data_IF_497163970493
#
_entry.id   IF_497163970493
#
_cell.length_a   1.000
_cell.length_b   1.000
_cell.length_c   1.000
_cell.angle_alpha   90.00
_cell.angle_beta   90.00
_cell.angle_gamma   90.00
#
_symmetry.space_group_name_H-M   'P 1'
#
loop_
_entity.id
_entity.type
_entity.pdbx_description
1 polymer ?
#
# COMPACT_ATOMS: atom_id res chain seq x y z
N UNK A 1 19.97 -8.08 -10.38
CA UNK A 1 18.87 -7.52 -10.38
C UNK A 1 17.38 -8.37 -9.56
N UNK A 2 17.55 -9.57 -9.90
CA UNK A 2 16.76 -10.55 -10.04
C UNK A 2 16.76 -10.71 -8.08
N UNK A 3 17.94 -10.67 -7.53
CA UNK A 3 17.70 -11.38 -6.25
C UNK A 3 17.31 -9.66 -5.31
N UNK A 4 17.42 -8.88 -5.70
CA UNK A 4 16.66 -7.39 -5.21
C UNK A 4 15.11 -7.31 -5.50
N UNK A 5 14.90 -7.61 -6.94
CA UNK A 5 13.17 -7.56 -6.57
C UNK A 5 12.37 -8.83 -5.85
N UNK A 6 13.34 -9.64 -6.20
CA UNK A 6 12.23 -11.11 -4.89
C UNK A 6 12.42 -10.49 -3.44
N UNK A 7 13.59 -10.14 -3.07
CA UNK A 7 13.87 -9.89 -1.27
C UNK A 7 12.69 -8.21 -1.45
N UNK A 8 12.16 -7.90 -1.93
CA UNK A 8 11.46 -6.23 -2.26
C UNK A 8 10.54 -6.51 -2.61
N UNK A 9 9.97 -7.73 -3.62
CA UNK A 9 8.79 -8.43 -3.34
C UNK A 9 8.30 -9.32 -2.62
N UNK A 10 8.71 -9.99 -1.67
CA UNK A 10 8.50 -10.73 -0.85
C UNK A 10 8.15 -10.13 0.45
N UNK A 11 8.94 -8.79 1.12
CA UNK A 11 9.02 -8.01 1.62
C UNK A 11 7.47 -6.99 1.92
N UNK A 12 7.19 -6.78 0.32
CA UNK A 12 6.10 -5.88 0.10
C UNK A 12 5.29 -7.09 0.17
N UNK A 13 5.16 -7.87 -0.28
CA UNK A 13 3.73 -9.05 -0.12
C UNK A 13 3.36 -9.31 1.74
N UNK A 14 4.87 -9.17 2.39
CA UNK A 14 4.19 -9.62 3.27
C UNK A 14 3.26 -7.93 4.07
N UNK A 15 3.80 -7.07 3.91
CA UNK A 15 3.69 -5.46 4.33
C UNK A 15 1.81 -5.68 3.51
N UNK A 16 2.01 -5.90 2.28
CA UNK A 16 0.29 -5.81 1.62
C UNK A 16 -0.53 -6.71 2.42
N UNK A 17 -0.33 -8.19 2.09
CA UNK A 17 -0.57 -8.93 3.51
C UNK A 17 -1.35 -8.84 4.44
N UNK A 18 -0.59 -7.92 5.43
CA UNK A 18 -0.59 -7.43 6.81
C UNK A 18 -1.75 -6.00 6.78
N UNK A 19 -1.99 -5.86 5.71
CA UNK A 19 -3.14 -4.63 5.57
C UNK A 19 -4.35 -5.24 5.18
N UNK A 20 -4.55 -5.97 4.42
CA UNK A 20 -6.14 -6.86 4.26
C UNK A 20 -7.26 -6.66 5.16
N UNK A 21 -6.84 -7.42 6.71
CA UNK A 21 -7.28 -7.50 7.56
C UNK A 21 -7.70 -5.93 8.20
N UNK A 22 -6.75 -4.84 7.89
CA UNK A 22 -6.80 -3.47 8.22
C UNK A 22 -8.00 -3.19 7.54
N UNK A 23 -7.83 -3.18 6.32
CA UNK A 23 -8.89 -2.64 5.22
C UNK A 23 -10.49 -3.18 5.74
N UNK A 24 -10.54 -4.44 5.93
CA UNK A 24 -11.77 -5.33 6.10
C UNK A 24 -12.29 -5.15 7.14
N UNK A 25 -11.64 -4.43 8.52
CA UNK A 25 -12.04 -4.49 9.60
C UNK A 25 -12.97 -2.39 9.34
N UNK A 26 -11.84 -1.93 8.48
CA UNK A 26 -12.21 -0.53 8.50
C UNK A 26 -13.96 0.06 7.66
N UNK A 27 -13.97 -1.14 6.93
CA UNK A 27 -15.30 -1.46 5.80
C UNK A 27 -15.97 -2.27 7.07
N UNK A 28 -16.01 -2.92 7.77
CA UNK A 28 -16.75 -3.93 8.52
C UNK A 28 -17.44 -2.80 9.53
N UNK A 29 -16.27 -2.22 10.59
CA UNK A 29 -16.88 -0.83 11.52
C UNK A 29 -17.23 0.45 11.03
N UNK A 30 -17.23 0.58 9.81
CA UNK A 30 -16.90 1.91 9.35
C UNK A 30 -16.43 3.38 9.82
N UNK A 31 -15.20 2.23 9.91
CA UNK A 31 -14.35 3.64 11.02
C UNK A 31 -12.83 3.99 9.57
N UNK A 32 -12.76 5.24 9.52
CA UNK A 32 -11.17 5.28 9.23
C UNK A 32 -10.13 4.91 10.74
N UNK A 33 -9.92 3.95 10.52
CA UNK A 33 -8.95 3.23 11.76
C UNK A 33 -7.18 4.39 11.57
N UNK A 34 -6.77 4.69 10.44
CA UNK A 34 -5.26 5.55 10.47
C UNK A 34 -5.88 7.06 10.02
N UNK A 35 -4.75 7.54 10.54
CA UNK A 35 -4.88 8.87 10.19
C UNK A 35 -4.59 9.61 8.93
N UNK A 36 -5.24 10.73 8.36
CA UNK A 36 -5.33 11.40 6.76
C UNK A 36 -3.83 11.82 6.72
N UNK A 37 -2.40 11.92 7.42
CA UNK A 37 -1.02 12.23 7.55
C UNK A 37 -0.44 11.48 7.13
N UNK A 38 -0.37 9.84 7.69
CA UNK A 38 0.35 8.51 7.87
C UNK A 38 -1.05 8.27 6.16
N UNK A 39 -2.00 7.90 6.37
CA UNK A 39 -2.34 7.34 4.90
C UNK A 39 -2.20 8.24 3.23
N UNK A 40 -1.82 9.41 3.91
CA UNK A 40 -1.49 10.33 2.28
C UNK A 40 0.11 9.99 2.02
N UNK A 41 0.86 10.22 3.13
CA UNK A 41 2.01 9.77 3.00
C UNK A 41 2.44 8.79 1.95
N UNK A 42 1.83 7.61 3.06
CA UNK A 42 2.35 6.30 2.77
C UNK A 42 1.67 5.83 1.27
N UNK A 43 0.40 6.52 0.88
CA UNK A 43 -0.24 6.01 -0.64
C UNK A 43 0.90 6.95 -1.52
N UNK A 44 1.39 7.90 -1.20
CA UNK A 44 2.17 8.79 -2.67
C UNK A 44 3.48 8.18 -2.32
N UNK A 45 4.37 8.17 -1.19
CA UNK A 45 5.43 7.26 -0.81
C UNK A 45 5.30 5.89 -1.66
N UNK A 46 4.35 5.53 -1.87
CA UNK A 46 4.09 3.75 -2.58
C UNK A 46 3.74 3.86 -3.97
N UNK A 47 3.41 4.47 -4.42
CA UNK A 47 3.18 5.29 -5.53
C UNK A 47 4.33 5.73 -6.22
N UNK A 48 5.32 6.72 -5.61
CA UNK A 48 6.86 6.89 -6.36
C UNK A 48 7.72 5.76 -6.25
N UNK A 49 7.74 5.05 -5.38
CA UNK A 49 8.62 3.99 -5.00
C UNK A 49 8.24 3.04 -6.25
N UNK A 50 6.77 2.13 -7.05
CA UNK A 50 6.16 1.59 -8.03
C UNK A 50 7.07 2.26 -8.97
N UNK A 51 6.86 3.51 -9.41
CA UNK A 51 7.70 4.28 -10.51
C UNK A 51 8.96 4.15 -10.69
N UNK A 52 9.71 4.38 -9.81
CA UNK A 52 11.12 3.96 -9.34
C UNK A 52 11.14 2.19 -9.65
N UNK A 53 10.59 1.49 -8.99
CA UNK A 53 11.10 0.33 -9.91
C UNK A 53 10.54 -0.14 -11.06
N UNK A 54 9.86 0.26 -11.78
CA UNK A 54 9.15 0.16 -13.07
C UNK A 54 10.25 0.70 -14.08
N UNK A 55 11.09 1.52 -13.80
CA UNK A 55 12.32 2.27 -14.29
C UNK A 55 13.52 1.83 -14.01
N UNK A 56 13.71 0.76 -13.12
CA UNK A 56 14.71 0.29 -12.67
C UNK A 56 14.62 -1.44 -13.11
N UNK A 57 13.17 -1.65 -14.04
CA UNK A 57 13.15 -3.32 -14.88
C UNK A 57 13.02 -4.41 -13.25
N UNK A 58 12.30 -3.61 -12.80
CA UNK A 58 12.26 -4.55 -11.25
C UNK A 58 10.27 -4.98 -11.44
N UNK A 59 9.99 -5.33 -12.42
CA UNK A 59 9.04 -6.00 -12.51
C UNK A 59 7.70 -6.53 -11.16
N UNK A 60 8.08 -7.02 -10.60
CA UNK A 60 7.70 -8.17 -9.41
C UNK A 60 7.52 -7.05 -8.62
N UNK A 61 8.55 -6.18 -7.97
CA UNK A 61 8.78 -5.08 -7.47
C UNK A 61 7.50 -3.86 -7.26
N UNK A 62 7.62 -3.40 -8.77
CA UNK A 62 6.52 -2.45 -9.57
C UNK A 62 5.34 -3.11 -9.06
N UNK A 63 4.97 -4.33 -9.58
CA UNK A 63 3.41 -4.64 -9.06
C UNK A 63 3.11 -4.71 -7.87
N UNK A 64 3.84 -5.77 -6.71
CA UNK A 64 3.48 -5.51 -5.64
C UNK A 64 3.52 -4.08 -4.81
N UNK A 65 4.27 -2.95 -4.80
CA UNK A 65 4.00 -2.22 -4.19
C UNK A 65 3.06 -1.22 -5.03
N UNK A 66 2.76 -0.75 -6.26
CA UNK A 66 1.16 -1.03 -6.59
C UNK A 66 0.29 -1.00 -6.06
N UNK A 67 0.32 -2.51 -5.85
CA UNK A 67 -0.81 -3.17 -4.67
C UNK A 67 -1.19 -2.69 -3.92
N UNK A 68 0.16 -2.84 -2.95
CA UNK A 68 0.30 -1.86 -1.57
C UNK A 68 -0.09 -0.70 -1.13
N UNK A 69 0.51 0.41 -2.65
CA UNK A 69 0.23 1.64 -2.13
C UNK A 69 -1.72 1.81 -2.77
N UNK A 70 -2.41 0.98 -3.50
CA UNK A 70 -3.47 0.73 -3.53
C UNK A 70 -4.52 0.28 -2.95
N UNK A 71 -3.83 -0.52 -1.59
CA UNK A 71 -4.51 -0.79 -0.40
C UNK A 71 -4.53 0.35 0.49
N UNK A 72 -2.99 1.10 0.98
CA UNK A 72 -3.04 2.72 1.37
C UNK A 72 -3.81 3.32 0.85
N UNK A 73 -4.59 3.85 -0.08
CA UNK A 73 -5.24 4.35 -0.89
C UNK A 73 -6.53 4.52 -0.08
N UNK A 74 -6.66 2.88 -0.46
CA UNK A 74 -8.26 2.65 0.19
C UNK A 74 -8.54 2.98 1.31
N UNK A 75 -7.34 2.79 2.39
CA UNK A 75 -7.36 3.06 3.79
C UNK A 75 -7.58 4.70 4.17
N UNK A 76 -6.81 5.44 3.11
CA UNK A 76 -7.11 7.20 2.89
C UNK A 76 -8.44 7.14 2.86
N UNK A 77 -9.28 6.82 1.69
CA UNK A 77 -10.54 6.66 0.98
C UNK A 77 -11.47 6.47 2.14
N UNK A 78 -11.19 4.98 3.12
CA UNK A 78 -12.08 4.76 4.34
C UNK A 78 -11.78 5.80 5.18
N UNK A 79 -11.03 6.54 5.45
CA UNK A 79 -10.86 7.84 6.43
C UNK A 79 -11.69 8.79 6.19
N UNK A 80 -11.24 9.02 4.99
CA UNK A 80 -12.09 10.61 4.48
C UNK A 80 -13.98 10.25 4.38
N UNK A 81 -14.16 9.03 3.91
CA UNK A 81 -15.54 8.37 4.09
C UNK A 81 -16.57 8.20 5.07
N UNK A 82 -15.96 7.80 6.45
CA UNK A 82 -15.77 7.45 7.79
C UNK A 82 -15.32 8.19 8.92
N UNK A 83 -14.43 8.95 8.16
CA UNK A 83 -14.08 9.99 9.41
C UNK A 83 -15.37 11.07 10.12
N UNK A 84 -16.28 10.53 10.67
CA UNK A 84 -15.89 11.57 11.87
C UNK A 84 -15.36 11.43 13.08
#
# INVERSE_FOLDING_TARGET
MIWQDLVITITNLLFTYSLIPQVWEGFKIRKGLLTIQTSIITTIGLYAMSVVFLSLGLTFSFVISLINGTLWLILLLQRLSYGK
#
